data_IF_645365256382
#
_entry.id   IF_645365256382
#
_cell.length_a   1.000
_cell.length_b   1.000
_cell.length_c   1.000
_cell.angle_alpha   90.00
_cell.angle_beta   90.00
_cell.angle_gamma   90.00
#
_symmetry.space_group_name_H-M   'P 1'
#
loop_
_entity.id
_entity.type
_entity.pdbx_description
1 polymer ?
#
# COMPACT_ATOMS: atom_id res chain seq x y z
N UNK A 1 25.27 34.36 63.42
CA UNK A 1 26.50 32.86 63.55
C UNK A 1 26.30 31.77 63.02
N UNK A 2 26.60 31.48 62.07
CA UNK A 2 28.16 31.39 61.62
C UNK A 2 29.00 30.59 62.76
N UNK A 3 29.02 29.14 62.11
CA UNK A 3 29.95 28.18 62.27
C UNK A 3 29.72 26.90 62.62
N UNK A 4 29.72 25.84 61.24
CA UNK A 4 30.28 24.68 61.97
C UNK A 4 30.82 24.15 60.19
N UNK A 5 31.99 24.73 60.21
CA UNK A 5 32.93 23.26 60.15
C UNK A 5 32.32 22.28 59.05
N UNK A 6 32.96 21.96 58.15
CA UNK A 6 34.38 21.74 57.23
C UNK A 6 35.67 20.62 58.03
N UNK A 7 35.35 19.24 57.55
CA UNK A 7 36.17 18.17 57.58
C UNK A 7 35.53 17.26 56.53
N UNK A 8 36.42 16.23 56.15
CA UNK A 8 36.37 15.03 55.07
C UNK A 8 36.53 15.44 53.35
N UNK A 9 37.77 15.86 53.10
CA UNK A 9 38.12 15.20 51.76
C UNK A 9 39.15 14.20 52.50
N UNK A 10 39.14 13.08 51.85
CA UNK A 10 40.45 12.66 51.20
C UNK A 10 40.22 11.02 51.10
N UNK A 11 39.81 10.50 49.96
CA UNK A 11 39.74 9.53 49.23
C UNK A 11 39.21 8.85 48.10
N UNK A 12 39.83 8.77 46.90
CA UNK A 12 39.17 8.05 45.92
C UNK A 12 39.44 9.18 44.62
N UNK A 13 40.93 9.57 43.90
CA UNK A 13 41.21 10.28 42.85
C UNK A 13 42.53 9.32 42.29
N UNK A 14 42.45 7.94 42.34
CA UNK A 14 43.14 7.82 41.37
C UNK A 14 43.14 6.70 40.49
N UNK A 15 41.53 7.24 40.18
CA UNK A 15 41.34 5.82 38.38
C UNK A 15 40.70 6.52 37.40
N UNK A 16 41.29 8.03 37.46
CA UNK A 16 40.70 8.65 36.07
C UNK A 16 42.22 9.23 35.12
N UNK A 17 43.66 8.89 35.78
CA UNK A 17 44.66 8.73 34.56
C UNK A 17 44.67 7.49 33.27
N UNK A 18 44.60 6.69 33.74
CA UNK A 18 44.91 5.23 32.72
C UNK A 18 43.89 5.15 31.74
N UNK A 19 42.43 5.41 31.55
CA UNK A 19 41.99 5.71 30.29
C UNK A 19 41.63 6.20 29.09
N UNK A 20 43.19 7.47 29.52
CA UNK A 20 43.23 8.70 28.28
C UNK A 20 44.42 8.20 26.86
N UNK A 21 45.01 7.22 27.62
CA UNK A 21 46.31 6.88 26.93
C UNK A 21 45.72 5.54 25.87
N UNK A 22 45.00 5.00 26.20
CA UNK A 22 44.43 3.90 24.98
C UNK A 22 43.36 3.93 24.02
N UNK A 23 43.58 5.34 23.79
CA UNK A 23 42.23 6.29 22.48
C UNK A 23 42.89 6.67 21.10
N UNK A 24 44.35 6.83 21.17
CA UNK A 24 45.67 7.38 20.28
C UNK A 24 46.21 6.82 19.32
N UNK A 25 46.45 5.08 19.14
CA UNK A 25 46.75 4.55 18.14
C UNK A 25 46.12 3.55 17.43
N UNK A 26 45.60 3.90 16.62
CA UNK A 26 44.37 3.02 15.67
C UNK A 26 43.69 3.87 14.86
N UNK A 27 44.18 4.86 13.98
CA UNK A 27 44.05 5.67 13.07
C UNK A 27 44.67 6.47 11.76
N UNK A 28 45.25 5.35 11.44
CA UNK A 28 45.95 5.49 9.84
C UNK A 28 45.89 3.97 9.24
N UNK A 29 45.55 4.57 7.72
CA UNK A 29 45.81 3.60 6.93
C UNK A 29 45.14 2.27 6.50
N UNK A 30 43.66 2.52 6.24
CA UNK A 30 43.09 1.65 5.23
C UNK A 30 41.97 2.13 4.53
N UNK A 31 42.43 3.00 3.76
CA UNK A 31 42.34 3.46 2.16
C UNK A 31 41.36 2.38 1.86
N UNK A 32 39.43 2.86 1.72
CA UNK A 32 38.44 1.78 0.98
C UNK A 32 38.93 1.90 -0.61
N UNK A 33 38.66 0.26 -0.55
CA UNK A 33 38.82 0.18 -2.31
C UNK A 33 37.74 1.53 -2.90
N UNK A 34 38.00 1.79 -3.95
CA UNK A 34 37.36 2.48 -4.73
C UNK A 34 36.44 1.55 -6.10
N UNK A 35 35.00 1.86 -5.50
CA UNK A 35 34.21 0.99 -6.73
C UNK A 35 33.69 -0.16 -6.35
N UNK A 36 32.76 -0.58 -5.32
CA UNK A 36 31.54 -1.93 -5.51
C UNK A 36 30.52 -1.45 -6.25
N UNK A 37 30.66 -1.21 -7.21
CA UNK A 37 30.03 -0.93 -8.57
C UNK A 37 28.58 -1.94 -7.81
N UNK A 38 27.51 -1.38 -7.67
CA UNK A 38 26.38 -2.24 -7.79
C UNK A 38 26.20 -2.84 -8.92
N UNK A 39 25.96 -4.20 -8.89
CA UNK A 39 25.36 -4.77 -10.24
C UNK A 39 24.27 -4.35 -10.86
N UNK A 40 24.47 -3.36 -11.65
CA UNK A 40 23.42 -3.21 -12.62
C UNK A 40 22.73 -4.34 -13.06
N UNK A 41 21.60 -5.22 -13.00
CA UNK A 41 21.49 -6.31 -14.13
C UNK A 41 20.53 -5.56 -15.06
N UNK A 42 20.90 -5.78 -15.49
CA UNK A 42 19.87 -4.87 -17.36
C UNK A 42 19.61 -6.34 -17.93
N UNK A 43 18.27 -6.84 -17.60
CA UNK A 43 17.66 -7.77 -18.32
C UNK A 43 17.38 -7.57 -19.67
N UNK A 44 18.49 -8.06 -20.55
CA UNK A 44 18.21 -7.79 -22.16
C UNK A 44 17.27 -8.94 -22.73
N UNK A 45 16.16 -8.87 -22.84
CA UNK A 45 15.28 -9.52 -23.69
C UNK A 45 15.65 -9.71 -25.00
N UNK A 46 15.96 -10.30 -26.03
CA UNK A 46 16.03 -10.32 -27.75
C UNK A 46 14.91 -10.58 -27.73
N UNK A 47 14.37 -9.21 -28.58
CA UNK A 47 12.77 -10.04 -30.00
C UNK A 47 14.07 -9.77 -31.00
N UNK A 48 12.99 -10.85 -32.11
CA UNK A 48 13.43 -10.47 -33.67
C UNK A 48 13.35 -9.02 -34.08
N UNK A 49 12.73 -7.84 -33.56
CA UNK A 49 13.02 -6.60 -34.17
C UNK A 49 14.18 -5.95 -33.24
N UNK A 50 14.80 -6.64 -32.14
CA UNK A 50 15.94 -5.74 -31.73
C UNK A 50 15.81 -5.87 -30.46
N UNK A 51 16.87 -4.89 -29.55
CA UNK A 51 17.01 -4.83 -28.19
C UNK A 51 16.30 -4.35 -27.17
N UNK A 52 14.92 -4.70 -26.74
CA UNK A 52 14.37 -4.13 -25.83
C UNK A 52 15.07 -4.04 -24.40
N UNK A 53 15.32 -2.69 -24.51
CA UNK A 53 15.79 -2.37 -22.52
C UNK A 53 14.51 -1.95 -21.65
N UNK A 54 14.25 -2.97 -21.06
CA UNK A 54 13.41 -3.20 -19.86
C UNK A 54 14.13 -2.28 -18.72
N UNK A 55 13.97 -1.54 -18.94
CA UNK A 55 14.76 -0.67 -17.49
C UNK A 55 14.75 -1.16 -15.97
N UNK A 56 15.82 -0.66 -15.07
CA UNK A 56 15.76 -1.38 -13.90
C UNK A 56 14.58 -1.54 -13.04
N UNK A 57 14.33 -2.86 -12.88
CA UNK A 57 13.09 -3.50 -11.84
C UNK A 57 13.44 -2.09 -11.02
N UNK A 58 11.89 -2.20 -10.53
CA UNK A 58 11.69 -1.13 -9.17
C UNK A 58 12.15 -1.56 -7.99
N UNK A 59 13.40 -0.67 -7.59
CA UNK A 59 13.87 -1.58 -6.37
C UNK A 59 13.21 -0.98 -5.33
N UNK A 60 11.96 -1.66 -4.66
CA UNK A 60 11.27 -1.21 -3.73
C UNK A 60 11.71 -0.57 -2.60
N UNK A 61 13.12 -0.22 -2.19
CA UNK A 61 13.97 0.13 -1.06
C UNK A 61 14.43 1.73 -1.09
N UNK A 62 13.98 2.29 -2.38
CA UNK A 62 14.35 3.38 -2.57
C UNK A 62 13.17 4.63 -1.82
N UNK A 63 13.75 6.05 -1.47
CA UNK A 63 12.47 6.94 -0.82
C UNK A 63 11.29 7.20 -1.69
N UNK A 64 11.59 7.26 -2.68
CA UNK A 64 10.77 7.45 -3.44
C UNK A 64 9.07 5.75 -3.01
N UNK A 65 9.64 5.52 -2.77
CA UNK A 65 8.44 4.19 -2.51
C UNK A 65 7.56 4.29 -1.18
N UNK A 66 8.41 5.33 -0.03
CA UNK A 66 7.68 5.78 1.11
C UNK A 66 6.77 7.01 0.91
N UNK A 67 7.05 7.54 -0.18
CA UNK A 67 6.19 8.69 -1.00
C UNK A 67 5.17 8.14 -2.07
N UNK A 68 5.31 6.88 -2.69
CA UNK A 68 4.46 5.99 -2.93
C UNK A 68 3.09 5.22 -2.50
N UNK A 69 3.61 4.76 -1.24
CA UNK A 69 2.28 4.28 -0.14
C UNK A 69 1.87 5.27 0.34
N UNK A 70 2.46 6.49 1.10
CA UNK A 70 1.37 7.80 1.31
C UNK A 70 0.32 8.19 0.28
N UNK A 71 0.82 8.29 -1.32
CA UNK A 71 0.07 8.55 -2.02
C UNK A 71 -1.19 7.54 -2.36
N UNK A 72 -0.87 6.11 -2.84
CA UNK A 72 -1.63 5.27 -2.90
C UNK A 72 -2.69 4.93 -1.76
N UNK A 73 -2.26 5.41 -0.49
CA UNK A 73 -3.36 5.70 0.52
C UNK A 73 -4.68 6.58 0.51
N UNK A 74 -3.79 8.08 -0.47
CA UNK A 74 -4.63 9.10 -0.63
C UNK A 74 -5.64 8.90 -1.29
N UNK A 75 -5.18 7.88 -2.21
CA UNK A 75 -5.88 7.67 -3.69
C UNK A 75 -6.85 6.30 -3.31
N UNK A 76 -6.50 5.45 -2.64
CA UNK A 76 -7.50 4.46 -2.60
C UNK A 76 -8.36 3.94 -1.23
N UNK A 77 -8.31 5.33 -0.39
CA UNK A 77 -8.60 5.18 0.78
C UNK A 77 -7.90 4.21 1.38
N UNK A 78 -9.02 3.56 2.81
CA UNK A 78 -8.33 2.26 3.36
C UNK A 78 -8.48 1.44 2.62
N UNK A 79 -7.29 0.25 2.23
CA UNK A 79 -6.61 -0.28 2.20
C UNK A 79 -7.96 -1.72 1.71
N UNK A 80 -9.41 -2.08 2.60
CA UNK A 80 -9.66 -2.40 2.50
C UNK A 80 -11.51 -2.30 1.91
N UNK A 81 -12.11 -3.26 1.21
CA UNK A 81 -13.34 -2.69 0.50
C UNK A 81 -14.21 -3.23 2.15
N UNK A 82 -14.75 -2.33 2.12
CA UNK A 82 -15.62 -1.50 3.34
C UNK A 82 -17.13 -2.48 3.04
N UNK A 83 -17.40 -2.58 2.12
CA UNK A 83 -18.26 -3.85 1.69
C UNK A 83 -18.11 -5.08 2.02
N UNK A 84 -17.22 -5.44 2.10
CA UNK A 84 -16.67 -6.70 2.03
C UNK A 84 -16.39 -6.88 3.83
N UNK A 85 -15.89 -5.70 4.33
CA UNK A 85 -16.34 -5.65 5.31
C UNK A 85 -17.40 -5.80 6.16
N UNK A 86 -17.91 -5.12 5.59
CA UNK A 86 -19.85 -4.64 6.37
C UNK A 86 -20.14 -6.59 6.26
N UNK A 87 -20.03 -7.02 5.45
CA UNK A 87 -21.00 -8.62 4.84
C UNK A 87 -20.25 -9.66 5.67
N UNK A 88 -18.53 -9.42 5.96
CA UNK A 88 -18.28 -10.32 6.57
C UNK A 88 -18.80 -9.99 7.92
N UNK A 89 -18.84 -8.80 8.87
CA UNK A 89 -19.65 -8.24 10.21
C UNK A 89 -20.69 -9.02 10.24
N UNK A 90 -21.77 -8.93 9.49
CA UNK A 90 -22.96 -9.49 8.93
C UNK A 90 -23.10 -10.84 9.37
N UNK A 91 -22.34 -11.57 8.54
CA UNK A 91 -22.35 -13.05 8.20
C UNK A 91 -21.40 -13.64 9.68
N UNK A 92 -20.57 -12.74 10.26
CA UNK A 92 -20.06 -13.42 11.45
C UNK A 92 -20.81 -13.37 13.01
N UNK A 93 -21.73 -12.33 13.18
CA UNK A 93 -22.10 -12.27 14.33
C UNK A 93 -23.51 -11.61 14.38
N UNK A 94 -24.36 -12.42 15.74
CA UNK A 94 -25.85 -12.11 15.91
C UNK A 94 -25.39 -10.15 16.48
N UNK A 95 -26.68 -9.62 16.89
CA UNK A 95 -26.44 -8.17 17.41
C UNK A 95 -25.59 -8.14 19.12
N UNK A 96 -26.20 -9.53 19.73
CA UNK A 96 -25.53 -9.94 21.06
C UNK A 96 -23.78 -9.84 21.01
N UNK A 97 -23.58 -10.94 19.48
CA UNK A 97 -22.52 -11.50 19.62
C UNK A 97 -21.30 -10.32 19.43
N UNK A 98 -21.65 -8.89 19.13
CA UNK A 98 -20.85 -8.17 18.17
C UNK A 98 -21.06 -7.24 19.49
N UNK A 99 -21.73 -7.13 19.91
CA UNK A 99 -21.57 -6.18 21.33
C UNK A 99 -20.81 -6.80 22.27
N UNK A 100 -20.94 -8.05 22.65
CA UNK A 100 -19.91 -8.45 23.36
C UNK A 100 -18.21 -8.94 22.73
N UNK A 101 -18.36 -9.14 21.35
CA UNK A 101 -17.06 -9.11 21.09
C UNK A 101 -16.57 -7.56 20.90
N UNK A 102 -16.94 -6.75 21.10
CA UNK A 102 -16.39 -5.20 21.33
C UNK A 102 -16.26 -5.41 22.61
N UNK A 103 -16.79 -5.45 23.77
CA UNK A 103 -16.48 -5.60 24.83
C UNK A 103 -15.07 -6.26 25.11
N UNK A 104 -14.71 -7.44 24.41
CA UNK A 104 -14.32 -8.53 25.04
C UNK A 104 -13.14 -7.94 24.55
N UNK A 105 -12.44 -7.30 23.34
CA UNK A 105 -11.63 -6.82 22.46
C UNK A 105 -11.16 -4.96 22.83
N UNK A 106 -10.06 -5.32 23.29
CA UNK A 106 -9.79 -3.92 24.10
C UNK A 106 -9.43 -2.48 23.01
N UNK A 107 -9.42 -3.06 21.73
CA UNK A 107 -9.25 -1.18 20.78
C UNK A 107 -10.64 -0.87 20.61
N UNK A 108 -11.87 -2.28 20.62
CA UNK A 108 -12.89 -1.64 20.52
C UNK A 108 -13.85 -1.54 21.71
N UNK A 109 -13.67 -1.42 22.78
CA UNK A 109 -14.30 -1.65 24.22
C UNK A 109 -15.20 0.29 23.65
N UNK A 110 -14.58 1.53 23.19
CA UNK A 110 -15.03 2.21 23.30
C UNK A 110 -16.47 2.44 22.08
N UNK A 111 -16.75 1.64 21.29
CA UNK A 111 -17.82 1.51 20.29
C UNK A 111 -18.95 1.03 21.09
N UNK A 112 -19.06 0.34 22.27
CA UNK A 112 -20.17 -0.23 23.20
C UNK A 112 -20.75 1.06 23.59
N UNK A 113 -20.50 2.02 23.52
CA UNK A 113 -21.14 3.45 24.63
C UNK A 113 -21.97 4.13 23.33
N UNK A 114 -21.72 3.61 21.74
CA UNK A 114 -22.60 3.99 20.68
C UNK A 114 -23.07 2.95 20.27
N UNK A 115 -23.61 1.81 20.85
CA UNK A 115 -24.98 1.03 20.59
C UNK A 115 -25.70 1.39 21.16
N UNK A 116 -27.01 2.06 20.93
CA UNK A 116 -28.12 2.16 21.76
C UNK A 116 -28.71 1.24 22.04
N UNK A 117 -30.34 1.32 22.94
CA UNK A 117 -30.86 -0.17 23.11
C UNK A 117 -31.92 0.29 21.56
N UNK A 118 -32.17 -1.23 21.19
CA UNK A 118 -32.38 -1.42 20.54
C UNK A 118 -32.42 -1.00 18.78
N UNK A 119 -31.14 -1.17 18.71
CA UNK A 119 -30.42 -0.77 17.78
C UNK A 119 -30.30 -1.97 16.60
N UNK A 120 -30.45 -2.03 15.23
CA UNK A 120 -30.06 -3.73 14.60
C UNK A 120 -28.78 -3.66 14.55
N UNK A 121 -28.42 -4.98 13.85
CA UNK A 121 -26.96 -5.39 13.60
C UNK A 121 -26.42 -4.71 12.84
N UNK A 122 -27.15 -4.41 11.74
CA UNK A 122 -26.66 -3.43 10.19
C UNK A 122 -26.24 -2.41 10.71
N UNK A 123 -27.03 -0.84 12.02
CA UNK A 123 -26.97 -0.20 12.65
C UNK A 123 -25.51 -0.20 13.59
N UNK A 124 -25.21 -1.18 14.22
CA UNK A 124 -24.15 -1.72 14.78
C UNK A 124 -22.48 -1.90 14.25
N UNK A 125 -22.95 -2.47 13.20
CA UNK A 125 -21.79 -2.79 12.15
C UNK A 125 -21.68 -1.55 11.80
N UNK A 126 -22.26 -0.73 11.38
CA UNK A 126 -22.45 0.51 10.26
C UNK A 126 -21.44 1.48 11.59
N UNK A 127 -22.04 1.74 12.60
CA UNK A 127 -20.67 2.45 13.48
C UNK A 127 -19.38 1.84 13.90
N UNK A 128 -19.22 0.44 14.38
CA UNK A 128 -17.90 -0.42 14.31
C UNK A 128 -17.21 0.12 13.15
N UNK A 129 -17.51 0.21 11.76
CA UNK A 129 -17.22 0.02 10.34
C UNK A 129 -16.25 1.41 10.54
N UNK A 130 -17.55 2.74 10.88
CA UNK A 130 -17.18 3.99 11.09
C UNK A 130 -16.15 4.40 12.21
N UNK A 131 -16.12 3.55 13.03
CA UNK A 131 -14.84 3.80 14.32
C UNK A 131 -13.81 3.20 13.82
N UNK A 132 -13.20 2.18 13.54
CA UNK A 132 -12.23 1.36 12.51
C UNK A 132 -11.90 2.73 11.32
N UNK A 133 -12.45 3.14 10.51
CA UNK A 133 -12.11 4.03 9.87
C UNK A 133 -11.81 5.41 10.05
N UNK A 134 -12.53 5.99 11.79
CA UNK A 134 -11.78 7.00 12.46
C UNK A 134 -10.06 6.45 13.07
N UNK A 135 -10.35 5.65 12.97
CA UNK A 135 -8.78 5.30 14.23
C UNK A 135 -8.15 4.23 13.71
N UNK A 136 -8.00 3.75 12.02
CA UNK A 136 -7.68 2.80 11.59
C UNK A 136 -7.09 1.73 11.81
N UNK A 137 -8.30 1.26 12.40
CA UNK A 137 -8.23 0.04 13.59
C UNK A 137 -8.42 -1.25 12.40
N UNK A 138 -8.46 -1.33 11.43
CA UNK A 138 -9.22 -2.62 10.21
C UNK A 138 -8.04 -3.54 10.65
N UNK A 139 -6.67 -3.69 11.12
CA UNK A 139 -5.73 -4.65 10.77
C UNK A 139 -6.39 -5.39 11.84
N UNK A 140 -6.53 -4.87 13.07
CA UNK A 140 -6.73 -5.14 14.58
C UNK A 140 -8.07 -6.33 14.11
N UNK A 141 -9.52 -5.41 13.93
CA UNK A 141 -10.20 -5.67 13.26
C UNK A 141 -10.36 -7.27 12.87
N UNK A 142 -10.12 -7.34 11.75
CA UNK A 142 -9.40 -8.38 11.07
C UNK A 142 -8.89 -9.19 11.42
N UNK A 143 -7.56 -9.53 12.50
CA UNK A 143 -7.71 -10.16 13.25
C UNK A 143 -8.06 -10.40 14.64
N UNK A 144 -8.78 -9.89 14.76
CA UNK A 144 -9.85 -10.67 15.94
C UNK A 144 -10.58 -11.09 15.47
N UNK A 145 -11.67 -10.67 14.26
CA UNK A 145 -12.58 -11.52 13.46
C UNK A 145 -12.07 -12.66 13.18
N UNK A 146 -10.76 -13.04 12.61
CA UNK A 146 -10.21 -14.25 12.26
C UNK A 146 -10.23 -15.39 13.59
N UNK A 147 -9.73 -14.70 14.79
CA UNK A 147 -9.64 -15.42 16.22
C UNK A 147 -11.18 -15.53 16.67
N UNK A 148 -12.01 -14.87 16.61
CA UNK A 148 -13.22 -15.19 17.31
C UNK A 148 -14.22 -16.23 16.20
N UNK A 149 -14.07 -15.80 15.00
CA UNK A 149 -14.78 -16.79 14.00
C UNK A 149 -14.36 -17.04 12.77
N UNK A 150 -13.45 -18.07 13.04
CA UNK A 150 -12.36 -18.48 11.53
C UNK A 150 -12.89 -18.82 10.54
N UNK A 151 -14.04 -19.46 10.67
CA UNK A 151 -14.75 -20.20 9.43
C UNK A 151 -15.44 -19.22 8.85
N UNK A 152 -16.39 -18.37 9.09
CA UNK A 152 -16.34 -17.09 8.40
C UNK A 152 -15.56 -16.13 7.57
N UNK A 153 -14.42 -15.43 8.39
CA UNK A 153 -13.07 -14.75 8.37
C UNK A 153 -12.80 -16.39 6.53
N UNK A 154 -12.90 -17.26 6.89
CA UNK A 154 -11.34 -17.80 5.60
C UNK A 154 -12.86 -17.80 4.42
N UNK A 155 -14.15 -17.87 4.45
CA UNK A 155 -14.62 -17.63 3.53
C UNK A 155 -14.73 -16.48 2.81
N UNK A 156 -14.61 -15.08 3.31
CA UNK A 156 -13.93 -13.81 3.28
C UNK A 156 -13.11 -13.76 2.71
N UNK A 157 -11.96 -15.07 2.80
CA UNK A 157 -10.47 -14.56 2.94
C UNK A 157 -9.70 -13.75 1.39
N UNK A 158 -10.73 -14.42 0.55
CA UNK A 158 -10.39 -13.95 -0.96
C UNK A 158 -10.77 -13.06 -1.75
N UNK A 159 -11.89 -12.24 -0.62
CA UNK A 159 -12.72 -11.04 -1.16
C UNK A 159 -12.06 -9.88 -0.08
N UNK A 160 -11.13 -10.38 0.74
CA UNK A 160 -10.42 -8.99 1.75
C UNK A 160 -9.02 -8.78 1.50
N UNK A 161 -8.32 -10.42 0.57
CA UNK A 161 -7.47 -10.16 -0.81
C UNK A 161 -7.27 -9.42 -1.49
N UNK A 162 -8.63 -9.14 -1.98
CA UNK A 162 -9.22 -8.69 -3.46
C UNK A 162 -8.56 -7.14 -3.54
N UNK A 163 -8.79 -6.66 -1.75
CA UNK A 163 -8.23 -5.45 -1.53
C UNK A 163 -7.31 -5.08 -1.45
N UNK A 164 -5.99 -5.85 -1.34
CA UNK A 164 -4.44 -5.89 -1.68
C UNK A 164 -4.35 -5.57 -2.76
N UNK A 165 -5.17 -6.10 -3.58
CA UNK A 165 -5.25 -5.63 -5.21
C UNK A 165 -5.18 -4.29 -5.73
N UNK A 166 -5.92 -3.78 -5.06
CA UNK A 166 -6.53 -2.27 -5.52
C UNK A 166 -5.21 -1.65 -4.74
N UNK A 167 -4.68 -1.60 -3.49
CA UNK A 167 -3.49 -1.79 -3.15
C UNK A 167 -1.82 -1.44 -3.93
N UNK A 168 -2.02 -2.58 -4.44
CA UNK A 168 -1.07 -3.06 -5.31
C UNK A 168 -1.08 -2.00 -7.01
N UNK A 169 -2.48 -2.22 -7.14
CA UNK A 169 -3.04 -1.25 -8.52
C UNK A 169 -2.45 0.72 -8.14
N UNK A 170 -2.73 0.74 -7.19
CA UNK A 170 -2.99 2.22 -6.97
C UNK A 170 -1.13 2.59 -6.77
N UNK A 171 -0.13 1.33 -6.00
CA UNK A 171 1.47 1.71 -6.16
C UNK A 171 1.75 1.85 -7.66
N UNK A 172 1.04 1.40 -8.47
CA UNK A 172 1.61 0.69 -9.75
C UNK A 172 1.40 2.18 -10.74
N UNK A 173 0.12 2.70 -10.22
CA UNK A 173 -0.35 3.93 -10.88
C UNK A 173 0.46 5.22 -10.07
N UNK A 174 0.63 5.07 -9.11
CA UNK A 174 1.87 6.03 -8.78
C UNK A 174 3.25 6.16 -9.40
N UNK A 175 3.72 4.73 -9.67
CA UNK A 175 5.26 4.39 -10.46
C UNK A 175 5.04 5.25 -11.61
N UNK A 176 4.03 4.60 -12.21
CA UNK A 176 3.57 4.97 -13.92
C UNK A 176 3.57 6.72 -13.85
N UNK A 177 2.88 7.46 -12.93
CA UNK A 177 2.94 8.93 -12.31
C UNK A 177 4.32 9.60 -12.61
N UNK A 178 5.31 8.57 -11.97
CA UNK A 178 6.52 8.96 -11.47
C UNK A 178 6.69 8.65 -12.95
N UNK A 179 6.89 7.97 -13.64
CA UNK A 179 7.84 7.55 -15.08
C UNK A 179 7.07 8.44 -15.81
N UNK A 180 5.95 8.89 -16.08
CA UNK A 180 5.15 9.92 -16.33
C UNK A 180 6.00 11.13 -16.59
N UNK A 181 6.22 11.64 -15.58
CA UNK A 181 7.13 12.49 -14.87
C UNK A 181 8.52 12.99 -15.87
N UNK A 182 9.36 11.67 -15.55
CA UNK A 182 10.52 11.48 -16.12
C UNK A 182 10.65 11.82 -17.69
N UNK A 183 9.87 11.05 -18.33
CA UNK A 183 10.44 10.77 -19.46
C UNK A 183 9.42 11.85 -20.58
N UNK A 184 8.34 12.70 -19.87
CA UNK A 184 7.62 13.49 -21.03
C UNK A 184 8.53 14.63 -21.21
N UNK A 185 8.66 14.73 -22.29
CA UNK A 185 8.84 16.23 -22.55
C UNK A 185 7.84 17.07 -21.85
N UNK A 186 8.33 18.75 -21.40
CA UNK A 186 7.78 19.69 -20.93
C UNK A 186 6.28 19.87 -21.06
N UNK A 187 6.03 19.88 -22.32
CA UNK A 187 4.87 20.22 -23.28
C UNK A 187 3.70 18.73 -23.00
N UNK A 188 4.16 17.68 -23.03
CA UNK A 188 3.50 16.76 -23.09
C UNK A 188 3.40 16.14 -21.90
N UNK A 189 4.16 16.04 -20.51
CA UNK A 189 4.08 15.73 -19.31
C UNK A 189 2.67 15.95 -18.82
N UNK A 190 2.04 17.24 -18.66
CA UNK A 190 0.83 17.70 -18.68
C UNK A 190 -0.29 16.83 -18.82
N UNK A 191 -0.44 16.42 -20.14
CA UNK A 191 -0.85 15.89 -20.75
C UNK A 191 -0.94 14.22 -20.49
N UNK A 192 0.04 13.84 -20.21
CA UNK A 192 0.56 12.62 -19.76
C UNK A 192 0.11 12.22 -18.31
N UNK A 193 0.34 13.07 -17.51
CA UNK A 193 -0.38 13.09 -16.13
C UNK A 193 -1.42 12.96 -15.79
N UNK A 194 -2.44 14.25 -16.56
CA UNK A 194 -3.61 14.03 -16.67
C UNK A 194 -4.72 12.82 -17.33
N UNK A 195 -3.84 12.06 -17.77
CA UNK A 195 -4.11 10.58 -18.41
C UNK A 195 -4.13 9.37 -17.56
N UNK A 196 -2.94 9.49 -16.67
CA UNK A 196 -2.80 8.72 -15.47
C UNK A 196 -3.57 9.28 -14.43
N UNK A 197 -4.54 10.39 -14.20
CA UNK A 197 -5.37 10.74 -13.38
C UNK A 197 -6.56 10.03 -13.62
N UNK A 198 -7.04 9.98 -14.87
CA UNK A 198 -7.58 9.56 -15.56
C UNK A 198 -8.06 7.95 -15.88
N UNK A 199 -6.73 7.34 -16.26
CA UNK A 199 -6.62 5.85 -15.49
C UNK A 199 -7.12 5.85 -14.85
N UNK A 200 -6.57 6.49 -13.22
CA UNK A 200 -6.77 6.32 -11.98
C UNK A 200 -8.17 6.44 -11.33
N UNK A 201 -8.66 7.41 -12.42
CA UNK A 201 -10.09 7.26 -11.82
C UNK A 201 -11.39 6.11 -13.02
N UNK A 202 -10.89 5.74 -13.56
CA UNK A 202 -11.66 4.95 -14.49
C UNK A 202 -11.58 3.54 -13.86
N UNK A 203 -10.31 2.92 -13.15
CA UNK A 203 -9.81 1.80 -12.32
C UNK A 203 -10.69 1.44 -11.05
N UNK A 204 -10.52 2.71 -10.43
CA UNK A 204 -10.87 2.45 -9.18
C UNK A 204 -12.98 3.15 -8.77
N UNK A 205 -13.54 3.37 -9.89
CA UNK A 205 -14.83 3.43 -9.98
C UNK A 205 -15.39 2.21 -9.73
N UNK A 206 -16.33 1.78 -8.92
CA UNK A 206 -17.23 0.51 -8.71
C UNK A 206 -17.48 -0.32 -9.66
N UNK A 207 -17.47 0.51 -10.58
CA UNK A 207 -17.07 -0.55 -12.27
C UNK A 207 -16.81 0.24 -12.97
N UNK A 208 -15.35 -0.01 -13.31
CA UNK A 208 -14.10 0.36 -14.43
C UNK A 208 -14.65 1.12 -15.37
N UNK A 209 -14.77 1.93 -15.76
CA UNK A 209 -14.72 2.78 -17.44
C UNK A 209 -13.92 2.23 -18.48
N UNK A 210 -14.52 1.21 -19.10
CA UNK A 210 -13.45 0.13 -20.04
C UNK A 210 -13.09 1.22 -21.12
N UNK A 211 -14.03 1.91 -21.75
CA UNK A 211 -13.94 2.95 -22.99
C UNK A 211 -12.58 3.84 -22.32
N UNK A 212 -13.09 4.04 -21.53
CA UNK A 212 -12.05 5.06 -20.98
C UNK A 212 -10.21 4.96 -20.67
N UNK A 213 -10.27 3.40 -20.14
CA UNK A 213 -9.24 2.43 -19.94
C UNK A 213 -8.79 2.34 -21.49
N UNK A 214 -9.66 1.89 -22.81
CA UNK A 214 -9.17 1.49 -23.85
C UNK A 214 -8.49 2.68 -24.50
N UNK A 215 -9.11 3.95 -24.04
CA UNK A 215 -8.88 5.35 -24.99
C UNK A 215 -7.44 5.76 -24.30
N UNK A 216 -7.03 5.48 -22.81
CA UNK A 216 -5.84 6.44 -22.93
C UNK A 216 -4.79 5.22 -23.03
N UNK A 217 -5.16 3.92 -22.46
CA UNK A 217 -4.21 3.08 -23.56
C UNK A 217 -3.62 3.12 -24.72
N UNK A 218 -4.30 3.31 -25.82
CA UNK A 218 -4.30 3.85 -27.09
C UNK A 218 -3.46 5.13 -27.27
N UNK A 219 -3.59 6.64 -26.61
CA UNK A 219 -3.19 7.60 -26.38
C UNK A 219 -1.84 7.23 -26.00
N UNK A 220 -1.50 6.32 -24.75
CA UNK A 220 -0.30 6.00 -24.33
C UNK A 220 0.66 5.36 -25.62
N UNK A 221 -0.17 4.15 -26.55
CA UNK A 221 0.64 3.53 -27.62
C UNK A 221 1.39 4.34 -28.17
N UNK A 222 0.06 5.56 -28.95
CA UNK A 222 0.35 6.15 -30.01
C UNK A 222 1.70 7.02 -29.71
N UNK A 223 1.57 8.33 -28.29
CA UNK A 223 2.35 9.11 -28.25
C UNK A 223 3.64 8.66 -27.11
N UNK A 224 3.29 8.13 -26.45
CA UNK A 224 4.66 7.62 -25.69
C UNK A 224 4.85 6.40 -24.87
N UNK A 225 4.77 5.55 -26.23
CA UNK A 225 5.17 3.98 -26.08
C UNK A 225 5.77 3.30 -25.09
N UNK A 226 7.33 3.63 -24.53
CA UNK A 226 7.74 3.26 -23.28
C UNK A 226 6.74 3.24 -22.30
N UNK A 227 5.65 4.01 -22.15
CA UNK A 227 4.74 3.58 -20.80
C UNK A 227 3.58 2.84 -20.99
N UNK A 228 3.33 2.62 -22.72
CA UNK A 228 2.18 1.74 -23.09
C UNK A 228 2.23 0.22 -22.37
N UNK A 229 3.15 -0.27 -21.96
CA UNK A 229 3.25 -1.68 -21.57
C UNK A 229 3.07 -1.46 -19.94
N UNK A 230 3.46 -0.46 -18.98
CA UNK A 230 2.86 -0.31 -17.97
C UNK A 230 1.64 0.13 -17.57
N UNK A 231 1.40 0.41 -18.71
CA UNK A 231 -0.39 1.20 -18.33
C UNK A 231 -1.53 -0.23 -19.02
N UNK A 232 -1.09 -0.81 -19.72
CA UNK A 232 -1.39 -2.10 -20.54
C UNK A 232 -1.60 -2.89 -19.02
N UNK A 233 -0.42 -3.28 -18.08
CA UNK A 233 0.05 -4.17 -17.33
C UNK A 233 -1.04 -3.76 -15.78
N UNK A 234 -1.08 -2.43 -15.32
CA UNK A 234 -2.02 -1.98 -14.75
C UNK A 234 -3.73 -2.22 -14.98
N UNK A 235 -3.94 -2.05 -16.58
CA UNK A 235 -5.26 -2.61 -17.16
C UNK A 235 -5.61 -4.29 -17.08
N UNK A 236 -4.35 -5.20 -17.16
CA UNK A 236 -4.47 -6.18 -17.32
C UNK A 236 -5.16 -6.88 -15.64
N UNK A 237 -4.38 -5.79 -14.96
CA UNK A 237 -4.83 -6.19 -13.42
C UNK A 237 -6.09 -5.91 -12.72
N UNK A 238 -6.48 -4.31 -13.03
CA UNK A 238 -8.14 -4.63 -13.07
C UNK A 238 -9.08 -5.98 -13.57
N UNK A 239 -8.27 -6.15 -14.68
CA UNK A 239 -8.81 -7.44 -15.66
C UNK A 239 -9.22 -8.78 -14.93
N UNK A 240 -8.33 -8.99 -14.06
CA UNK A 240 -8.29 -10.47 -12.51
C UNK A 240 -9.00 -9.93 -11.77
N UNK A 241 -9.30 -8.93 -11.44
CA UNK A 241 -9.65 -8.59 -10.28
C UNK A 241 -11.13 -8.47 -10.70
N UNK A 242 -11.70 -7.78 -11.93
CA UNK A 242 -12.88 -7.81 -12.70
C UNK A 242 -13.27 -9.31 -12.62
N UNK A 243 -12.55 -10.35 -13.16
CA UNK A 243 -12.93 -11.75 -13.30
C UNK A 243 -13.09 -12.63 -12.01
N UNK A 244 -12.44 -11.49 -10.57
CA UNK A 244 -12.50 -12.39 -9.38
C UNK A 244 -13.83 -11.82 -8.85
N UNK A 245 -14.61 -11.22 -9.49
CA UNK A 245 -15.65 -10.60 -8.96
C UNK A 245 -16.99 -11.38 -9.56
N UNK A 246 -17.92 -11.09 -9.34
CA UNK A 246 -19.27 -11.79 -9.54
C UNK A 246 -20.21 -10.84 -10.59
N UNK A 247 -19.50 -10.28 -11.62
CA UNK A 247 -20.08 -9.31 -12.74
C UNK A 247 -19.19 -9.74 -14.15
N UNK A 248 -19.95 -11.03 -14.49
CA UNK A 248 -19.85 -11.67 -15.39
C UNK A 248 -19.98 -10.76 -17.18
N UNK A 249 -20.90 -9.62 -17.15
CA UNK A 249 -21.19 -9.14 -17.96
C UNK A 249 -19.90 -8.02 -17.86
N UNK A 250 -19.37 -7.39 -16.94
CA UNK A 250 -17.99 -6.46 -17.47
C UNK A 250 -17.45 -7.25 -17.43
N UNK A 251 -16.87 -8.60 -16.82
CA UNK A 251 -15.96 -9.07 -17.61
C UNK A 251 -15.56 -9.70 -18.96
N UNK A 252 -16.99 -9.88 -19.81
CA UNK A 252 -17.16 -10.10 -21.11
C UNK A 252 -16.41 -9.26 -22.08
N UNK A 253 -17.06 -7.73 -21.67
CA UNK A 253 -17.15 -6.40 -22.53
C UNK A 253 -15.06 -6.28 -22.24
N UNK A 254 -14.70 -6.69 -21.11
CA UNK A 254 -13.59 -6.22 -20.45
C UNK A 254 -12.73 -7.78 -21.80
N UNK A 255 -12.72 -8.59 -22.01
CA UNK A 255 -12.08 -9.54 -22.53
C UNK A 255 -12.82 -9.06 -24.21
N UNK A 256 -13.53 -8.75 -24.33
CA UNK A 256 -14.07 -8.31 -26.05
C UNK A 256 -12.86 -7.47 -26.18
N UNK A 257 -12.88 -6.11 -25.46
CA UNK A 257 -11.90 -4.91 -25.53
C UNK A 257 -10.31 -5.10 -25.60
N UNK A 258 -10.15 -6.17 -24.68
CA UNK A 258 -8.76 -6.24 -23.90
C UNK A 258 -7.90 -7.76 -24.21
N UNK A 259 -9.04 -8.96 -24.38
CA UNK A 259 -8.64 -9.76 -24.73
C UNK A 259 -7.42 -10.20 -25.72
N UNK A 260 -7.65 -9.42 -27.00
CA UNK A 260 -6.26 -9.82 -28.40
C UNK A 260 -4.81 -8.98 -27.36
N UNK A 261 -5.25 -8.77 -26.84
CA UNK A 261 -3.61 -7.62 -26.01
C UNK A 261 -3.04 -8.49 -25.05
N UNK A 262 -3.68 -9.76 -24.44
CA UNK A 262 -2.42 -10.18 -23.48
C UNK A 262 -1.81 -11.32 -24.37
N UNK A 263 -0.62 -11.06 -24.52
CA UNK A 263 0.82 -11.97 -24.77
C UNK A 263 0.36 -13.20 -25.07
#
# INVERSE_FOLDING_TARGET
MAGEKAEEQAAGNEDASQKAEERGREADAAQPPAGGGVPQYVTHIQSAQGTINIGPTLNLGSPGAAHAERAAEEWTGTPYDVGVIRRLLLAAFTPQDLARFCQDEEPFRPVVAYFGPGQGLVDMVDRLVDYCRTHALWDELLAAIRRTNPAQYERFAAQLGAGAGRRRQAERLVALQQRARSLAAAPRRQEALARVDALRQALFEPRPDLALLESTWRWFRAEMPPLSGPVLSAILAAGREIQAGDDDELWAEFQDRFGELAP
#
